data_IF_546123152109
#
_entry.id   IF_546123152109
#
_cell.length_a   1.000
_cell.length_b   1.000
_cell.length_c   1.000
_cell.angle_alpha   90.00
_cell.angle_beta   90.00
_cell.angle_gamma   90.00
#
_symmetry.space_group_name_H-M   'P 1'
#
loop_
_entity.id
_entity.type
_entity.pdbx_description
1 polymer ?
#
# COMPACT_ATOMS: atom_id res chain seq x y z
N UNK A 1 -4.20 26.08 22.73
CA UNK A 1 -3.47 25.99 21.75
C UNK A 1 -4.68 25.02 20.81
N UNK A 2 -5.10 25.59 19.70
CA UNK A 2 -6.03 24.81 18.43
C UNK A 2 -5.11 23.89 18.16
N UNK A 3 -5.39 22.70 18.19
CA UNK A 3 -5.18 21.42 17.33
C UNK A 3 -5.86 21.29 16.09
N UNK A 4 -4.97 21.27 14.94
CA UNK A 4 -5.12 20.50 13.90
C UNK A 4 -5.05 19.80 13.18
N UNK A 5 -5.70 19.36 12.16
CA UNK A 5 -5.21 17.61 11.67
C UNK A 5 -5.05 18.21 9.88
N UNK A 6 -4.03 17.76 8.98
CA UNK A 6 -4.55 17.52 7.83
C UNK A 6 -3.57 16.48 7.02
N UNK A 7 -3.77 16.66 6.12
CA UNK A 7 -3.63 15.34 4.86
C UNK A 7 -2.69 16.22 3.99
N UNK A 8 -1.19 15.53 3.35
CA UNK A 8 -0.79 15.94 2.69
C UNK A 8 -0.66 15.58 0.99
N UNK A 9 -0.57 15.95 0.05
CA UNK A 9 -0.34 15.42 -0.63
C UNK A 9 1.13 15.73 -1.36
N UNK A 10 2.12 14.66 -2.09
CA UNK A 10 3.81 15.28 -2.27
C UNK A 10 3.51 13.81 -3.31
N UNK A 11 4.84 14.21 -4.14
CA UNK A 11 5.25 13.62 -5.16
C UNK A 11 6.17 12.00 -4.28
N UNK A 12 6.76 11.20 -5.45
CA UNK A 12 7.11 10.27 -4.91
C UNK A 12 9.40 10.60 -4.81
N UNK A 13 9.26 10.27 -3.28
CA UNK A 13 10.68 10.61 -3.15
C UNK A 13 11.57 10.07 -3.97
N UNK A 14 12.82 10.67 -4.05
CA UNK A 14 14.08 10.16 -4.78
C UNK A 14 14.32 9.52 -4.69
N UNK A 15 14.88 9.69 -2.42
CA UNK A 15 16.66 8.99 -1.61
C UNK A 15 15.39 8.15 -0.80
N UNK A 16 14.10 7.77 -1.27
CA UNK A 16 13.62 6.16 -0.40
C UNK A 16 12.62 5.58 -1.68
N UNK A 17 13.03 5.35 -2.98
CA UNK A 17 12.34 4.65 -4.27
C UNK A 17 11.98 3.29 -4.18
N UNK A 18 10.75 2.82 -3.68
CA UNK A 18 10.45 1.24 -3.68
C UNK A 18 10.47 0.83 -5.02
N UNK A 19 10.30 1.11 -6.20
CA UNK A 19 9.73 0.99 -7.39
C UNK A 19 10.38 1.98 -8.65
N UNK A 20 10.38 1.59 -10.00
CA UNK A 20 10.80 2.41 -10.74
C UNK A 20 10.59 4.11 -11.18
N UNK A 21 11.23 5.02 -12.03
CA UNK A 21 11.06 6.37 -11.87
C UNK A 21 9.71 6.60 -12.92
N UNK A 22 9.56 5.29 -13.60
CA UNK A 22 8.45 5.70 -15.24
C UNK A 22 6.76 5.68 -13.83
N UNK A 23 6.57 5.10 -13.13
CA UNK A 23 5.61 5.20 -12.14
C UNK A 23 4.92 6.65 -11.37
N UNK A 24 6.63 7.74 -11.66
CA UNK A 24 6.33 8.64 -10.91
C UNK A 24 5.19 9.74 -11.38
N UNK A 25 4.69 9.74 -12.37
CA UNK A 25 3.42 10.43 -13.15
C UNK A 25 2.27 10.04 -12.77
N UNK A 26 2.14 8.57 -12.27
CA UNK A 26 0.42 8.27 -12.13
C UNK A 26 0.69 7.51 -10.69
N UNK A 27 1.63 8.24 -9.67
CA UNK A 27 1.85 7.96 -8.19
C UNK A 27 2.11 9.46 -7.73
N UNK A 28 0.60 9.37 -6.23
CA UNK A 28 0.62 10.24 -5.72
C UNK A 28 0.75 9.48 -4.47
N UNK A 29 1.53 10.64 -3.69
CA UNK A 29 1.76 9.96 -2.26
C UNK A 29 0.80 11.04 -1.54
N UNK A 30 0.73 10.34 -0.18
CA UNK A 30 -0.15 10.79 0.70
C UNK A 30 0.47 10.58 2.35
N UNK A 31 0.48 11.54 2.92
CA UNK A 31 0.69 10.88 5.12
C UNK A 31 -0.48 12.38 5.51
N UNK A 32 -0.58 11.74 6.99
CA UNK A 32 -1.44 12.60 8.14
C UNK A 32 -0.60 13.45 8.92
N UNK A 33 -0.57 14.46 9.04
CA UNK A 33 -0.17 15.23 9.82
C UNK A 33 -1.34 15.66 11.12
N UNK A 34 -1.04 15.61 12.56
CA UNK A 34 -1.96 15.82 13.77
C UNK A 34 -1.41 16.23 14.48
N UNK A 35 -2.12 16.93 16.03
CA UNK A 35 -1.80 17.69 16.56
C UNK A 35 -1.00 19.32 16.31
N UNK A 36 -1.29 19.80 15.42
CA UNK A 36 -0.15 20.98 14.37
C UNK A 36 -0.56 21.87 15.64
N UNK A 37 0.39 22.50 15.17
CA UNK A 37 0.23 23.76 16.76
C UNK A 37 0.73 25.12 15.43
N UNK A 38 0.91 26.01 16.03
CA UNK A 38 0.99 27.49 15.04
C UNK A 38 2.23 27.57 14.15
N UNK A 39 3.21 26.95 14.50
CA UNK A 39 4.53 26.88 13.58
C UNK A 39 4.05 25.84 12.63
N UNK A 40 3.28 25.30 12.24
CA UNK A 40 2.61 23.97 11.42
C UNK A 40 3.57 22.83 11.99
N UNK A 41 4.07 22.50 13.30
CA UNK A 41 4.78 21.44 13.99
C UNK A 41 3.79 20.41 14.51
N UNK A 42 3.71 19.24 14.12
CA UNK A 42 3.02 18.19 14.53
C UNK A 42 3.67 16.38 13.75
N UNK A 43 3.08 15.93 14.70
CA UNK A 43 3.55 13.84 14.27
C UNK A 43 3.01 13.76 12.88
N UNK A 44 3.97 13.28 12.37
CA UNK A 44 3.31 12.38 10.98
C UNK A 44 2.58 11.09 11.18
N UNK A 45 1.70 10.65 10.51
CA UNK A 45 1.03 9.45 10.18
C UNK A 45 -0.24 9.17 10.83
N UNK A 46 -0.76 7.55 10.78
CA UNK A 46 -2.24 7.78 10.39
C UNK A 46 -2.97 7.22 12.22
N UNK A 47 -2.68 7.98 13.65
CA UNK A 47 -2.25 7.53 14.91
C UNK A 47 -3.60 8.17 15.32
N UNK A 48 -4.06 9.30 14.79
CA UNK A 48 -4.93 10.30 15.76
C UNK A 48 -6.68 9.36 15.26
N UNK A 49 -7.45 9.54 16.17
CA UNK A 49 -8.77 8.58 15.85
C UNK A 49 -9.67 9.11 14.64
N UNK A 50 -8.97 10.88 14.03
CA UNK A 50 -9.49 11.20 12.69
C UNK A 50 -8.79 10.26 11.62
N UNK A 51 -7.57 10.24 11.73
CA UNK A 51 -7.12 9.53 10.74
C UNK A 51 -7.29 8.15 10.74
N UNK A 52 -7.23 7.24 11.83
CA UNK A 52 -7.44 6.02 11.90
C UNK A 52 -9.58 5.95 10.90
N UNK A 53 -10.23 6.86 11.54
CA UNK A 53 -11.18 6.49 10.69
C UNK A 53 -11.26 6.51 9.32
N UNK A 54 -10.58 7.97 8.65
CA UNK A 54 -10.60 8.18 7.25
C UNK A 54 -9.69 6.91 6.80
N UNK A 55 -8.73 6.07 7.28
CA UNK A 55 -8.26 4.62 6.53
C UNK A 55 -9.37 3.60 6.74
N UNK A 56 -10.13 3.29 7.65
CA UNK A 56 -10.63 2.46 7.82
C UNK A 56 -12.18 2.67 6.85
N UNK A 57 -12.37 3.86 6.35
CA UNK A 57 -13.36 3.86 5.55
C UNK A 57 -12.54 3.88 4.12
N UNK A 58 -11.47 3.89 3.80
CA UNK A 58 -10.73 3.94 2.41
C UNK A 58 -10.35 2.40 2.60
N UNK A 59 -9.78 1.79 3.65
CA UNK A 59 -9.00 0.73 3.34
C UNK A 59 -10.18 -0.40 3.43
N UNK A 60 -11.71 -0.41 3.55
CA UNK A 60 -12.44 -1.52 3.87
C UNK A 60 -12.71 -2.06 2.94
N UNK A 61 -12.25 -2.10 1.54
CA UNK A 61 -12.18 -2.91 0.57
C UNK A 61 -11.17 -3.12 -0.12
N UNK A 62 -10.09 -3.34 0.97
CA UNK A 62 -8.66 -3.96 0.49
C UNK A 62 -8.54 -5.11 1.31
N UNK A 63 -6.98 -5.46 0.89
CA UNK A 63 -6.65 -7.00 1.47
C UNK A 63 -5.18 -6.33 1.57
N UNK A 64 -4.70 -6.83 2.89
CA UNK A 64 -2.66 -7.08 2.96
C UNK A 64 -1.86 -8.11 2.41
N UNK A 65 -1.17 -7.79 1.12
CA UNK A 65 -0.12 -9.20 0.82
C UNK A 65 0.63 -9.83 1.90
N UNK A 66 0.31 -10.23 2.88
CA UNK A 66 1.44 -10.80 3.57
C UNK A 66 2.89 -11.66 2.81
N UNK A 67 3.82 -10.89 2.74
CA UNK A 67 4.91 -11.84 1.86
C UNK A 67 5.78 -12.37 3.04
N UNK A 68 5.59 -13.21 3.98
CA UNK A 68 5.91 -14.04 5.36
C UNK A 68 5.13 -15.35 4.91
N UNK A 69 3.35 -14.95 5.06
CA UNK A 69 2.77 -16.14 4.70
C UNK A 69 2.28 -16.40 3.47
N UNK A 70 2.56 -15.32 2.38
CA UNK A 70 2.39 -15.62 0.79
C UNK A 70 0.81 -15.94 0.61
N UNK A 71 0.17 -14.62 1.49
CA UNK A 71 -1.59 -15.02 1.14
C UNK A 71 -1.93 -13.37 1.50
N UNK A 72 -2.76 -13.37 0.64
CA UNK A 72 -3.94 -11.81 1.10
C UNK A 72 -4.86 -12.10 2.24
N UNK A 73 -4.42 -10.97 3.13
CA UNK A 73 -4.87 -11.24 4.38
C UNK A 73 -5.80 -9.80 4.64
N UNK A 74 -6.87 -10.02 4.91
CA UNK A 74 -8.05 -9.19 5.64
C UNK A 74 -7.45 -7.65 6.62
N UNK A 75 -7.10 -6.81 6.73
CA UNK A 75 -7.07 -5.42 7.60
C UNK A 75 -8.27 -4.68 7.89
N UNK A 76 -8.08 -4.43 9.34
CA UNK A 76 -8.52 -3.17 9.52
C UNK A 76 -7.94 -1.96 9.68
N UNK A 77 -6.78 -2.25 9.14
CA UNK A 77 -6.33 -0.60 9.39
C UNK A 77 -4.69 -0.85 8.29
N UNK A 78 -4.23 0.44 8.17
CA UNK A 78 -2.94 0.75 7.62
C UNK A 78 -1.52 0.74 8.10
N UNK A 79 -1.27 0.03 9.53
CA UNK A 79 0.04 -0.19 10.13
C UNK A 79 0.91 -0.66 9.69
N UNK A 80 0.97 -2.04 8.70
CA UNK A 80 2.11 -2.77 7.91
C UNK A 80 2.45 -1.96 6.44
N UNK A 81 3.45 -1.84 6.56
CA UNK A 81 4.01 -1.26 5.22
C UNK A 81 4.12 -2.31 4.32
N UNK A 82 3.73 -1.96 2.87
CA UNK A 82 3.73 -3.43 1.55
C UNK A 82 2.64 -2.74 0.92
N UNK A 83 2.54 -3.86 0.19
CA UNK A 83 1.00 -3.78 -1.05
C UNK A 83 -0.28 -4.11 -0.34
N UNK A 84 -1.65 -3.51 -0.83
CA UNK A 84 -2.66 -3.25 -0.16
C UNK A 84 -3.23 -3.32 -1.77
N UNK A 85 -3.86 -4.24 -1.91
CA UNK A 85 -4.83 -4.87 -3.06
C UNK A 85 -6.23 -5.05 -2.63
N UNK A 86 -6.96 -4.03 -4.18
CA UNK A 86 -8.83 -4.65 -3.92
C UNK A 86 -9.00 -6.07 -3.62
N UNK A 87 -9.95 -6.05 -2.64
CA UNK A 87 -11.01 -7.56 -2.32
C UNK A 87 -11.54 -7.61 -3.71
N UNK A 88 -12.03 -7.48 -4.34
CA UNK A 88 -12.11 -7.34 -5.75
C UNK A 88 -11.41 -8.44 -6.36
N UNK A 89 -9.55 -8.19 -6.29
CA UNK A 89 -8.61 -8.86 -7.10
C UNK A 89 -8.58 -10.35 -6.24
N UNK A 90 -9.91 -10.98 -5.65
CA UNK A 90 -10.00 -12.34 -5.21
C UNK A 90 -8.85 -13.26 -6.45
N UNK A 91 -9.25 -13.35 -7.69
CA UNK A 91 -8.47 -13.78 -8.65
C UNK A 91 -7.05 -14.36 -8.04
N UNK A 92 -6.19 -13.03 -7.56
CA UNK A 92 -5.09 -13.16 -6.88
C UNK A 92 -4.70 -14.28 -5.68
N UNK A 93 -5.60 -14.36 -5.19
CA UNK A 93 -5.70 -14.91 -3.55
C UNK A 93 -6.17 -16.63 -4.18
N UNK A 94 -6.67 -16.92 -4.87
CA UNK A 94 -7.40 -18.22 -5.33
C UNK A 94 -5.89 -18.73 -6.78
N UNK A 95 -4.70 -17.88 -7.29
CA UNK A 95 -3.98 -18.33 -7.83
C UNK A 95 -2.78 -18.91 -6.90
N UNK A 96 -2.43 -18.16 -5.63
CA UNK A 96 -1.81 -18.05 -5.13
C UNK A 96 -2.25 -19.58 -3.89
N UNK A 97 -2.90 -19.87 -3.94
CA UNK A 97 -3.78 -20.95 -2.97
C UNK A 97 -3.40 -22.33 -4.14
N UNK A 98 -3.99 -22.34 -5.03
CA UNK A 98 -3.90 -22.82 -6.23
C UNK A 98 -2.14 -23.40 -6.17
N UNK A 99 -1.36 -22.48 -6.82
CA UNK A 99 -0.20 -22.50 -6.71
C UNK A 99 0.31 -23.15 -5.48
N UNK A 100 0.51 -22.48 -4.50
CA UNK A 100 0.77 -23.52 -3.14
C UNK A 100 0.38 -24.47 -2.55
N UNK A 101 -0.94 -25.02 -3.25
CA UNK A 101 -1.24 -26.46 -2.79
C UNK A 101 -0.44 -27.48 -3.85
N UNK A 102 -0.33 -27.28 -5.59
CA UNK A 102 0.59 -27.88 -6.45
C UNK A 102 1.85 -28.37 -5.93
N UNK A 103 2.55 -26.67 -5.62
CA UNK A 103 3.68 -27.26 -4.59
C UNK A 103 4.22 -28.54 -4.01
N UNK A 104 2.78 -27.93 -2.96
CA UNK A 104 3.20 -28.78 -1.50
C UNK A 104 2.67 -30.61 -2.10
N UNK A 105 2.39 -30.34 -2.66
CA UNK A 105 1.60 -32.05 -3.60
C UNK A 105 2.55 -32.22 -4.79
N UNK A 106 3.33 -31.59 -5.05
CA UNK A 106 4.66 -32.17 -5.28
C UNK A 106 5.84 -32.59 -4.70
N UNK A 107 5.62 -31.99 -3.39
CA UNK A 107 6.73 -31.92 -2.96
C UNK A 107 6.54 -33.45 -1.84
N UNK A 108 5.41 -33.80 -1.52
CA UNK A 108 4.69 -35.01 -0.76
C UNK A 108 5.21 -35.94 -1.89
N UNK A 109 4.75 -36.14 -3.78
CA UNK A 109 4.94 -36.88 -4.50
C UNK A 109 6.41 -37.25 -4.59
N UNK A 110 7.38 -36.22 -4.90
CA UNK A 110 8.61 -36.87 -4.77
C UNK A 110 9.36 -37.55 -3.22
N UNK A 111 8.63 -37.15 -2.12
CA UNK A 111 9.54 -37.85 -1.06
C UNK A 111 8.54 -39.00 -1.18
N UNK A 112 7.93 -39.74 -1.99
CA UNK A 112 7.22 -40.95 -1.93
C UNK A 112 7.92 -41.59 -3.69
N UNK A 113 8.52 -40.92 -4.35
CA UNK A 113 9.11 -41.26 -5.43
C UNK A 113 8.14 -41.88 -6.72
N UNK A 114 6.92 -40.50 -6.72
CA UNK A 114 6.04 -40.72 -7.68
C UNK A 114 6.69 -39.37 -8.69
N UNK A 115 5.64 -39.60 -9.43
CA UNK A 115 6.16 -38.69 -10.47
C UNK A 115 5.17 -37.02 -10.17
N UNK A 116 5.95 -35.95 -10.17
CA UNK A 116 4.93 -34.80 -10.11
C UNK A 116 3.90 -34.30 -11.30
N UNK A 117 3.10 -33.52 -10.68
CA UNK A 117 2.00 -33.01 -11.39
C UNK A 117 2.79 -31.63 -12.30
N UNK A 118 1.80 -31.38 -12.92
CA UNK A 118 2.23 -30.08 -13.61
C UNK A 118 1.91 -29.14 -12.86
N UNK A 119 2.62 -27.86 -12.79
CA UNK A 119 2.26 -26.72 -12.02
C UNK A 119 1.91 -25.74 -12.88
N UNK A 120 0.45 -24.99 -12.98
CA UNK A 120 0.78 -23.47 -13.49
C UNK A 120 1.69 -22.69 -13.30
N UNK A 121 1.78 -21.56 -13.86
CA UNK A 121 2.58 -21.17 -13.87
C UNK A 121 3.09 -20.27 -12.40
N UNK A 122 3.82 -19.52 -11.71
CA UNK A 122 4.09 -18.95 -10.79
C UNK A 122 3.31 -17.49 -10.99
N UNK A 123 2.09 -17.30 -9.26
CA UNK A 123 1.09 -16.40 -9.26
C UNK A 123 2.53 -15.10 -9.19
N UNK A 124 2.28 -13.84 -9.90
CA UNK A 124 3.11 -13.10 -10.23
C UNK A 124 3.55 -12.52 -8.68
N UNK A 125 2.34 -12.36 -7.54
CA UNK A 125 2.36 -11.66 -6.79
C UNK A 125 3.48 -12.47 -5.47
N UNK A 126 3.70 -14.06 -5.46
CA UNK A 126 4.94 -14.80 -5.43
C UNK A 126 6.23 -14.09 -5.55
N UNK A 127 6.54 -13.21 -6.58
CA UNK A 127 7.91 -12.54 -7.08
C UNK A 127 8.30 -11.27 -6.06
N UNK A 128 6.80 -11.19 -4.87
CA UNK A 128 7.48 -9.41 -3.84
C UNK A 128 8.19 -10.44 -2.85
N UNK A 129 9.26 -10.63 -2.83
CA UNK A 129 10.68 -11.10 -1.64
C UNK A 129 10.26 -10.07 -0.28
N UNK A 130 10.20 -8.39 -0.25
CA UNK A 130 9.99 -7.52 0.91
C UNK A 130 8.66 -6.77 0.97
N UNK A 131 8.08 -6.37 2.19
CA UNK A 131 7.03 -5.35 2.36
C UNK A 131 7.90 -3.86 1.64
N UNK A 132 8.95 -3.84 1.94
CA UNK A 132 9.45 -2.08 1.16
C UNK A 132 9.84 -2.75 -0.25
N UNK A 133 9.64 -3.23 -1.13
CA UNK A 133 10.30 -3.28 -2.39
C UNK A 133 9.18 -4.00 -3.25
N UNK A 134 8.66 -3.57 -3.90
CA UNK A 134 7.25 -4.29 -4.95
C UNK A 134 8.37 -4.03 -6.44
N UNK A 135 8.18 -5.46 -7.00
CA UNK A 135 9.03 -5.23 -8.09
C UNK A 135 7.74 -4.74 -9.08
N UNK A 136 8.92 -4.05 -10.05
CA UNK A 136 7.92 -3.40 -11.23
C UNK A 136 6.89 -4.04 -12.20
N UNK A 137 7.40 -5.20 -12.82
CA UNK A 137 6.30 -6.35 -12.95
C UNK A 137 5.52 -6.72 -12.41
N UNK A 138 5.23 -6.73 -10.96
CA UNK A 138 3.73 -6.43 -10.12
C UNK A 138 3.16 -4.90 -10.30
N UNK A 139 3.61 -4.07 -10.21
CA UNK A 139 2.76 -2.67 -10.52
C UNK A 139 2.32 -2.52 -11.60
N UNK A 140 3.04 -3.55 -12.98
CA UNK A 140 2.76 -3.05 -14.35
C UNK A 140 1.46 -4.26 -14.77
N UNK A 141 1.32 -5.21 -13.71
CA UNK A 141 0.30 -6.46 -13.75
C UNK A 141 -1.08 -5.55 -13.41
N UNK A 142 -1.19 -5.04 -12.05
CA UNK A 142 -1.78 -4.35 -11.02
C UNK A 142 -2.41 -3.29 -12.02
N UNK A 143 -1.77 -2.77 -12.63
CA UNK A 143 -2.58 -1.67 -13.67
C UNK A 143 -3.06 -2.27 -14.67
N UNK A 144 -2.41 -2.96 -15.30
CA UNK A 144 -2.79 -3.89 -17.00
C UNK A 144 -4.17 -4.42 -16.46
N UNK A 145 -4.33 -4.97 -15.55
CA UNK A 145 -5.61 -6.00 -14.92
C UNK A 145 -6.57 -5.00 -14.41
N UNK A 146 -6.48 -3.53 -14.11
CA UNK A 146 -7.45 -2.78 -13.75
C UNK A 146 -7.41 -3.02 -12.13
N UNK A 147 -6.47 -3.79 -12.11
CA UNK A 147 -6.96 -4.41 -10.35
C UNK A 147 -6.12 -2.60 -9.13
N UNK A 148 -7.19 -2.17 -8.51
CA UNK A 148 -6.92 -1.42 -7.98
C UNK A 148 -5.85 -1.47 -6.32
N UNK A 149 -5.11 -0.70 -5.93
CA UNK A 149 -3.83 -1.03 -5.36
C UNK A 149 -3.37 0.13 -4.95
N UNK A 150 -2.89 0.18 -3.53
CA UNK A 150 -1.60 1.15 -2.97
C UNK A 150 -0.38 0.22 -2.19
N UNK A 151 0.26 1.38 -2.01
CA UNK A 151 1.32 0.74 -1.23
C UNK A 151 1.80 1.91 0.15
N UNK A 152 1.86 1.31 1.20
CA UNK A 152 2.01 1.51 2.27
C UNK A 152 3.74 1.86 2.80
N UNK A 153 3.74 2.93 3.38
CA UNK A 153 5.52 2.66 3.34
C UNK A 153 5.79 4.16 4.11
N UNK A 154 6.75 4.06 5.13
CA UNK A 154 7.24 5.42 6.41
C UNK A 154 7.99 6.44 5.60
N UNK A 155 8.27 7.40 5.26
CA UNK A 155 9.04 8.24 4.95
C UNK A 155 9.97 9.40 5.88
N UNK A 156 10.28 8.41 7.04
CA UNK A 156 10.65 8.79 8.30
C UNK A 156 12.16 9.54 8.36
N UNK A 157 12.78 10.93 8.81
CA UNK A 157 11.97 11.31 9.63
C UNK A 157 10.53 12.37 8.65
N UNK A 158 10.35 12.81 7.60
CA UNK A 158 9.84 13.43 6.62
C UNK A 158 8.26 12.84 6.57
N UNK A 159 7.12 13.15 6.37
CA UNK A 159 5.55 12.70 5.94
C UNK A 159 5.16 11.28 6.81
N UNK A 160 5.96 10.62 7.70
CA UNK A 160 6.05 9.64 8.63
C UNK A 160 5.43 8.21 7.58
N UNK A 161 4.34 7.49 8.05
CA UNK A 161 3.72 6.82 7.91
C UNK A 161 2.33 7.72 6.33
N UNK A 162 2.89 6.69 4.95
CA UNK A 162 2.46 7.47 3.65
C UNK A 162 2.01 6.46 3.33
N UNK A 163 0.33 6.49 2.44
CA UNK A 163 0.14 6.22 1.08
C UNK A 163 0.43 6.62 -0.04
N UNK A 164 0.59 5.65 -1.12
CA UNK A 164 1.37 5.85 -2.41
C UNK A 164 -0.34 5.12 -3.43
N UNK A 165 -0.62 5.96 -3.90
CA UNK A 165 -1.84 5.68 -4.87
C UNK A 165 -1.69 5.60 -6.42
N UNK A 166 -1.66 5.00 -7.02
CA UNK A 166 -1.03 4.36 -8.70
C UNK A 166 -2.35 4.87 -10.08
N UNK A 167 -3.57 5.19 -9.12
CA UNK A 167 -4.53 6.28 -9.90
C UNK A 167 -5.31 7.08 -9.80
N UNK A 168 -5.91 7.82 -10.65
CA UNK A 168 -6.33 8.73 -10.25
C UNK A 168 -7.82 8.87 -9.65
N UNK A 169 -8.52 7.42 -10.03
CA UNK A 169 -9.81 7.53 -9.61
C UNK A 169 -9.78 6.90 -8.20
N UNK A 170 -8.86 5.88 -7.96
CA UNK A 170 -8.23 5.93 -6.58
C UNK A 170 -8.05 7.50 -5.43
N UNK A 171 -7.50 8.02 -6.05
CA UNK A 171 -6.52 9.68 -5.56
C UNK A 171 -8.23 10.14 -5.07
N UNK A 172 -8.77 10.29 -5.89
CA UNK A 172 -10.34 10.63 -5.78
C UNK A 172 -10.90 10.23 -4.75
N UNK A 173 -11.15 8.79 -4.87
CA UNK A 173 -11.69 8.01 -3.80
C UNK A 173 -11.28 8.62 -2.09
N UNK A 174 -9.90 8.28 -2.14
CA UNK A 174 -9.20 8.27 -0.74
C UNK A 174 -9.75 10.25 -0.73
N UNK A 175 -9.32 11.30 -1.23
CA UNK A 175 -9.90 12.45 -0.83
C UNK A 175 -11.25 12.75 -0.69
N UNK A 176 -12.02 12.25 -1.56
CA UNK A 176 -13.38 11.96 -1.20
C UNK A 176 -14.15 11.52 0.36
N UNK A 177 -13.38 10.50 0.77
CA UNK A 177 -12.91 9.93 2.32
C UNK A 177 -12.06 11.05 3.17
N UNK A 178 -11.28 11.52 3.30
CA UNK A 178 -10.88 12.78 3.79
C UNK A 178 -12.10 14.31 3.67
N UNK A 179 -12.27 14.27 2.86
CA UNK A 179 -13.63 15.43 2.68
C UNK A 179 -14.74 15.26 3.94
N UNK A 180 -15.25 13.93 4.39
CA UNK A 180 -15.94 13.53 4.74
C UNK A 180 -16.01 13.64 6.60
N UNK A 181 -14.70 13.79 6.62
CA UNK A 181 -14.14 14.04 8.10
C UNK A 181 -13.74 15.75 8.43
N UNK A 182 -13.67 16.74 7.78
CA UNK A 182 -13.41 17.78 7.60
C UNK A 182 -12.12 18.18 7.61
N UNK A 183 -11.13 17.50 7.33
CA UNK A 183 -9.65 17.54 7.76
C UNK A 183 -9.31 18.47 6.02
N UNK A 184 -8.13 19.49 6.82
CA UNK A 184 -7.68 20.22 5.55
C UNK A 184 -6.88 18.99 4.41
N UNK A 185 -6.82 19.92 3.23
CA UNK A 185 -6.13 19.23 2.40
C UNK A 185 -5.14 20.22 1.70
N UNK A 186 -4.13 19.99 1.63
CA UNK A 186 -2.75 20.64 1.22
C UNK A 186 -1.78 19.49 0.13
N UNK A 187 -0.97 20.67 -1.18
CA UNK A 187 -0.39 19.91 -1.45
C UNK A 187 1.18 20.66 -1.19
N UNK A 188 2.34 19.37 -1.29
CA UNK A 188 3.30 19.72 -0.58
C UNK A 188 4.44 19.54 -1.79
N UNK A 189 4.90 20.07 -3.09
CA UNK A 189 5.58 20.18 -4.43
C UNK A 189 7.15 19.08 -4.08
N UNK A 190 7.89 19.22 -2.50
CA UNK A 190 8.76 18.06 -2.43
C UNK A 190 8.73 17.95 -0.58
N UNK A 191 9.01 16.28 -0.51
CA UNK A 191 8.88 15.92 0.46
C UNK A 191 9.81 17.06 1.61
N UNK A 192 11.01 17.00 0.89
CA UNK A 192 12.44 17.82 1.39
C UNK A 192 11.84 18.70 2.30
N UNK A 193 10.78 19.47 1.85
CA UNK A 193 10.09 20.63 2.24
C UNK A 193 9.64 20.74 3.90
N UNK A 194 9.24 18.91 4.27
CA UNK A 194 8.37 19.02 4.85
C UNK A 194 9.26 18.99 6.90
N UNK A 195 9.07 19.44 7.54
CA UNK A 195 9.74 19.74 8.94
C UNK A 195 9.94 18.30 9.62
N UNK A 196 11.24 17.97 9.33
CA UNK A 196 10.96 16.98 10.34
C UNK A 196 10.16 16.30 12.11
N UNK A 197 9.76 15.16 12.49
CA UNK A 197 9.65 15.50 13.65
C UNK A 197 10.02 14.50 14.84
#
# INVERSE_FOLDING_TARGET
MVKSERVMKFPVPDWKRLFSKEFDKITTCFCYQYDIDESFYGPYGFDSSIAKNIINDFISDFVFYDVVERKLTNVDNVYRNGLYISSDGNSLGNEIEIYSMAVKKNELRKGRGLNEIEVEKKPILLSVDSECKIPNEVIVHLINDDIPFFIVNDYMPEAGKSIMIFSEEMVKRFLDVVRKYNVDICAIDNIDLMKSW
#
